data_IF_984492350539
#
_entry.id   IF_984492350539
#
_cell.length_a   1.000
_cell.length_b   1.000
_cell.length_c   1.000
_cell.angle_alpha   90.00
_cell.angle_beta   90.00
_cell.angle_gamma   90.00
#
_symmetry.space_group_name_H-M   'P 1'
#
loop_
_entity.id
_entity.type
_entity.pdbx_description
1 polymer ?
#
# COMPACT_ATOMS: atom_id res chain seq x y z
N UNK A 1 15.87 -0.98 0.03
CA UNK A 1 15.97 -2.45 -0.14
C UNK A 1 14.88 -2.50 -1.30
N UNK A 2 14.59 -3.45 -2.16
CA UNK A 2 13.97 -3.90 -2.90
C UNK A 2 12.83 -4.89 -2.51
N UNK A 3 11.52 -5.16 -2.70
CA UNK A 3 10.44 -6.19 -2.62
C UNK A 3 9.58 -6.18 -3.55
N UNK A 4 9.03 -7.80 -4.05
CA UNK A 4 7.97 -7.51 -4.68
C UNK A 4 7.17 -8.45 -4.21
N UNK A 5 5.71 -8.11 -4.37
CA UNK A 5 4.73 -8.62 -3.98
C UNK A 5 3.34 -8.70 -4.86
N UNK A 6 2.84 -10.01 -5.20
CA UNK A 6 1.88 -10.50 -6.05
C UNK A 6 0.97 -10.36 -5.15
N UNK A 7 -0.45 -10.30 -5.46
CA UNK A 7 -1.96 -10.29 -4.74
C UNK A 7 -2.91 -10.52 -6.20
N UNK A 8 -4.20 -11.40 -5.80
CA UNK A 8 -4.87 -11.67 -6.38
C UNK A 8 -6.42 -11.18 -5.69
N UNK A 9 -7.17 -10.61 -6.53
CA UNK A 9 -8.71 -10.12 -6.26
C UNK A 9 -9.75 -10.11 -7.27
N UNK A 10 -10.33 -11.19 -6.50
CA UNK A 10 -11.56 -11.55 -7.12
C UNK A 10 -12.92 -10.39 -7.49
N UNK A 11 -12.02 -9.21 -8.40
CA UNK A 11 -12.85 -8.19 -9.09
C UNK A 11 -12.52 -7.71 -10.25
N UNK A 12 -13.20 -7.14 -11.35
CA UNK A 12 -12.96 -6.70 -12.59
C UNK A 12 -12.01 -5.61 -12.38
N UNK A 13 -11.08 -5.81 -13.28
CA UNK A 13 -9.69 -4.92 -13.56
C UNK A 13 -10.24 -3.46 -13.01
N UNK A 14 -11.10 -3.28 -13.83
CA UNK A 14 -11.59 -1.62 -14.20
C UNK A 14 -12.42 -1.18 -12.48
N UNK A 15 -12.94 -1.72 -11.91
CA UNK A 15 -13.39 -1.76 -10.34
C UNK A 15 -11.94 -1.60 -9.64
N UNK A 16 -10.77 -2.51 -9.62
CA UNK A 16 -9.71 -2.53 -8.85
C UNK A 16 -8.83 -0.95 -8.89
N UNK A 17 -8.58 -0.84 -10.13
CA UNK A 17 -7.63 -0.13 -11.03
C UNK A 17 -8.46 1.38 -10.04
N UNK A 18 -9.83 1.46 -10.15
CA UNK A 18 -10.74 2.85 -9.62
C UNK A 18 -10.40 3.00 -7.91
N UNK A 19 -10.49 1.52 -7.51
CA UNK A 19 -10.60 1.85 -5.97
C UNK A 19 -8.59 2.37 -5.92
N UNK A 20 -8.01 1.65 -6.45
CA UNK A 20 -6.38 1.51 -6.18
C UNK A 20 -6.00 3.15 -6.38
N UNK A 21 -6.44 3.71 -7.41
CA UNK A 21 -6.39 4.93 -7.31
C UNK A 21 -6.81 5.83 -6.11
N UNK A 22 -7.39 5.76 -5.61
CA UNK A 22 -8.12 7.02 -5.27
C UNK A 22 -7.72 6.71 -3.62
N UNK A 23 -6.85 7.00 -3.00
CA UNK A 23 -6.03 7.02 -2.02
C UNK A 23 -6.80 7.43 -0.93
N UNK A 24 -7.75 8.06 -0.36
CA UNK A 24 -9.04 8.17 0.75
C UNK A 24 -9.46 7.26 0.53
N UNK A 25 -10.26 6.21 -0.86
CA UNK A 25 -10.88 5.01 -0.18
C UNK A 25 -10.15 3.64 -0.04
N UNK A 26 -8.78 3.69 -0.44
CA UNK A 26 -7.97 2.72 -0.55
C UNK A 26 -7.39 2.66 1.06
N UNK A 27 -7.38 3.74 1.80
CA UNK A 27 -6.20 3.78 2.44
C UNK A 27 -6.67 2.73 3.80
N UNK A 28 -8.33 2.63 4.21
CA UNK A 28 -8.09 2.16 5.05
C UNK A 28 -7.87 0.49 4.88
N UNK A 29 -7.89 -0.31 3.76
CA UNK A 29 -7.77 -1.60 3.49
C UNK A 29 -5.97 -1.83 3.67
N UNK A 30 -5.29 -1.03 3.83
CA UNK A 30 -3.84 -1.13 4.25
C UNK A 30 -3.86 -1.08 5.54
N UNK A 31 -4.09 -2.08 6.55
CA UNK A 31 -3.67 -2.49 7.84
C UNK A 31 -2.57 -1.15 8.79
N UNK A 32 -3.37 -0.47 9.68
CA UNK A 32 -2.78 0.42 10.58
C UNK A 32 -3.16 1.87 9.78
N UNK A 33 -2.83 1.98 8.36
CA UNK A 33 -2.92 3.31 7.43
C UNK A 33 -4.11 3.50 7.73
N UNK A 34 -3.98 5.23 7.78
CA UNK A 34 -5.24 6.46 7.53
C UNK A 34 -5.05 8.02 6.84
N UNK A 35 -5.45 8.47 5.84
CA UNK A 35 -5.10 9.36 5.58
C UNK A 35 -5.84 10.34 6.87
N UNK A 36 -4.70 11.42 6.60
CA UNK A 36 -5.10 12.44 7.83
C UNK A 36 -5.76 13.52 6.77
N UNK A 37 -4.89 14.02 5.45
CA UNK A 37 -5.36 15.27 5.33
C UNK A 37 -5.26 15.05 3.95
N UNK A 38 -5.73 15.56 2.91
CA UNK A 38 -5.89 15.89 1.37
C UNK A 38 -4.90 17.29 1.11
N UNK A 39 -3.63 16.94 0.46
CA UNK A 39 -3.10 18.53 0.66
C UNK A 39 -2.81 18.95 -0.60
N UNK A 40 -3.18 17.87 -2.19
CA UNK A 40 -3.74 18.48 -3.48
C UNK A 40 -4.20 17.49 -3.90
N UNK A 41 -4.53 17.41 -5.50
CA UNK A 41 -5.14 16.52 -6.12
C UNK A 41 -4.50 15.10 -6.36
N UNK A 42 -3.19 15.16 -6.07
CA UNK A 42 -1.85 13.73 -6.06
C UNK A 42 -1.58 13.77 -4.62
N UNK A 43 -1.21 14.26 -3.97
CA UNK A 43 -1.06 14.01 -2.41
C UNK A 43 -1.47 14.47 -1.17
N UNK A 44 -1.20 13.53 -0.34
CA UNK A 44 -1.87 13.36 1.16
C UNK A 44 -1.03 13.12 2.18
N UNK A 45 -1.83 13.37 3.24
CA UNK A 45 -0.84 13.50 4.77
C UNK A 45 -1.43 12.14 5.26
N UNK A 46 -0.57 11.09 5.41
CA UNK A 46 -0.93 9.74 5.92
C UNK A 46 -0.66 9.45 7.36
N UNK A 47 -0.47 8.54 7.94
CA UNK A 47 -0.22 7.76 9.15
C UNK A 47 -0.53 6.53 8.99
N UNK A 48 0.55 5.78 9.45
CA UNK A 48 0.44 4.47 9.05
C UNK A 48 1.47 3.38 10.84
N UNK A 49 0.37 2.63 11.20
CA UNK A 49 1.13 1.73 12.42
C UNK A 49 1.39 0.30 11.85
N UNK A 50 2.92 0.11 12.08
CA UNK A 50 3.27 -1.08 11.80
C UNK A 50 3.69 -1.44 12.53
N UNK A 51 3.90 -3.15 13.32
CA UNK A 51 4.78 -4.06 13.88
C UNK A 51 5.01 -4.72 12.76
N UNK A 52 6.28 -4.69 13.63
CA UNK A 52 7.65 -5.38 13.22
C UNK A 52 8.48 -5.90 14.33
N UNK A 53 8.13 -7.49 14.30
CA UNK A 53 8.20 -8.34 15.39
C UNK A 53 7.54 -7.85 16.66
N UNK A 54 8.28 -7.35 17.59
CA UNK A 54 7.63 -7.32 19.46
C UNK A 54 7.33 -5.91 19.14
N UNK A 55 7.88 -5.19 17.73
CA UNK A 55 7.72 -3.67 18.32
C UNK A 55 6.76 -2.42 17.46
N UNK A 56 6.26 -1.96 18.04
CA UNK A 56 5.14 -0.88 17.11
C UNK A 56 5.58 0.39 16.86
N UNK A 57 6.01 0.36 15.47
CA UNK A 57 5.91 1.57 14.82
C UNK A 57 5.01 2.58 14.55
N UNK A 58 4.94 4.09 14.47
CA UNK A 58 3.87 4.87 14.01
C UNK A 58 4.16 5.65 12.87
N UNK A 59 4.31 5.83 11.39
CA UNK A 59 5.17 6.57 10.74
C UNK A 59 3.65 7.40 10.49
N UNK A 60 4.43 8.96 10.48
CA UNK A 60 3.73 10.03 9.46
C UNK A 60 4.31 10.59 8.64
N UNK A 61 3.41 10.77 7.56
CA UNK A 61 4.10 11.79 6.56
C UNK A 61 3.33 11.72 5.06
N UNK A 62 3.85 11.63 4.04
CA UNK A 62 3.12 12.20 2.87
C UNK A 62 3.20 11.00 1.88
N UNK A 63 2.20 10.79 1.33
CA UNK A 63 2.16 9.66 -0.32
C UNK A 63 1.55 10.85 -1.24
N UNK A 64 2.68 11.05 -2.46
CA UNK A 64 1.83 11.31 -3.70
C UNK A 64 1.93 10.13 -4.95
N UNK A 65 1.13 10.24 -5.38
CA UNK A 65 0.76 9.91 -6.90
C UNK A 65 1.76 10.51 -7.64
N UNK A 66 2.77 9.96 -8.00
CA UNK A 66 3.79 10.59 -9.20
C UNK A 66 3.31 9.49 -10.72
N UNK A 67 2.68 9.01 -10.68
CA UNK A 67 2.23 8.09 -11.56
C UNK A 67 1.34 7.44 -12.47
N UNK A 68 0.26 8.09 -13.11
CA UNK A 68 -0.94 7.48 -13.28
C UNK A 68 -1.57 7.11 -14.57
N UNK A 69 -0.86 5.81 -15.09
CA UNK A 69 -1.29 5.29 -16.61
C UNK A 69 -2.49 4.50 -16.42
N UNK A 70 -3.57 4.89 -17.24
CA UNK A 70 -4.61 3.99 -17.24
C UNK A 70 -4.26 2.69 -18.15
N UNK A 71 -3.94 3.46 -18.96
CA UNK A 71 -3.34 2.58 -20.24
C UNK A 71 -3.18 1.03 -20.04
N UNK A 72 -1.63 0.99 -19.00
CA UNK A 72 -0.93 0.03 -18.89
C UNK A 72 -1.35 -0.62 -17.40
N UNK A 73 -1.92 0.03 -16.87
CA UNK A 73 -3.00 -0.24 -15.57
C UNK A 73 -1.50 0.17 -14.43
N UNK A 74 -0.99 0.76 -14.40
CA UNK A 74 -0.04 1.00 -13.46
C UNK A 74 0.36 2.56 -12.68
N UNK A 75 0.40 2.26 -11.69
CA UNK A 75 0.37 3.53 -10.65
C UNK A 75 1.92 3.40 -10.17
N UNK A 76 2.52 4.96 -9.63
CA UNK A 76 3.66 4.67 -9.02
C UNK A 76 3.09 6.25 -7.70
N UNK A 77 3.56 5.83 -6.59
CA UNK A 77 3.25 6.71 -5.13
C UNK A 77 5.00 6.56 -4.40
N UNK A 78 4.99 7.80 -4.39
CA UNK A 78 6.16 7.70 -3.39
C UNK A 78 5.48 8.55 -1.89
N UNK A 79 6.19 7.94 -0.94
CA UNK A 79 6.00 7.76 0.25
C UNK A 79 7.60 8.12 0.83
N UNK A 80 7.04 8.85 2.08
CA UNK A 80 8.47 9.68 2.32
C UNK A 80 7.30 10.20 4.17
N UNK A 81 7.92 9.67 5.26
CA UNK A 81 7.62 9.30 6.47
C UNK A 81 8.92 9.36 7.54
N UNK A 82 8.12 9.93 8.60
CA UNK A 82 8.97 9.92 9.93
C UNK A 82 8.10 9.32 10.92
N UNK A 83 9.03 8.38 11.87
CA UNK A 83 8.65 7.74 12.95
C UNK A 83 8.09 8.49 14.06
N UNK A 84 6.91 8.27 14.54
CA UNK A 84 6.35 9.62 15.40
C UNK A 84 7.32 9.80 16.62
N UNK A 85 8.07 8.80 17.32
CA UNK A 85 8.74 8.89 18.65
C UNK A 85 10.59 9.14 18.34
N UNK A 86 11.08 9.32 16.52
CA UNK A 86 12.07 9.95 16.40
C UNK A 86 13.01 8.57 16.01
N UNK A 87 12.46 7.38 15.74
CA UNK A 87 12.81 6.11 15.56
C UNK A 87 13.45 5.81 14.21
N UNK A 88 13.19 6.95 13.24
CA UNK A 88 14.02 6.97 11.92
C UNK A 88 12.67 7.75 10.87
N UNK A 89 13.22 7.40 9.70
CA UNK A 89 12.81 7.59 8.66
C UNK A 89 12.36 6.67 7.32
N UNK A 90 11.30 6.76 6.57
CA UNK A 90 11.07 5.81 5.99
C UNK A 90 10.43 6.43 4.51
N UNK A 91 11.01 5.95 3.39
CA UNK A 91 11.27 6.33 1.86
C UNK A 91 11.20 5.62 0.75
N UNK A 92 10.01 5.38 0.65
CA UNK A 92 9.11 4.31 -0.60
C UNK A 92 8.83 4.68 -1.55
N UNK A 93 9.48 4.15 -2.92
CA UNK A 93 8.54 4.32 -3.87
C UNK A 93 8.23 2.93 -4.32
N UNK A 94 6.75 3.21 -4.47
CA UNK A 94 6.18 1.81 -4.78
C UNK A 94 5.05 2.01 -5.98
N UNK A 95 5.52 0.63 -6.61
CA UNK A 95 4.55 0.82 -8.43
C UNK A 95 4.10 -0.57 -7.77
N UNK A 96 3.08 0.16 -8.79
CA UNK A 96 1.81 -1.33 -8.98
C UNK A 96 1.21 -1.24 -10.11
N UNK A 97 1.43 -2.98 -10.81
CA UNK A 97 0.74 -3.08 -12.12
C UNK A 97 -0.25 -3.73 -12.01
N UNK A 98 -1.54 -3.54 -12.67
CA UNK A 98 -2.84 -4.66 -12.39
C UNK A 98 -2.79 -5.36 -14.10
N UNK A 99 -3.12 -6.48 -13.65
CA UNK A 99 -4.04 -7.43 -15.09
C UNK A 99 -5.40 -7.98 -15.09
N UNK A 100 -5.69 -8.21 -15.77
CA UNK A 100 -7.02 -8.91 -15.83
C UNK A 100 -6.91 -10.55 -16.23
N UNK A 101 -7.28 -11.56 -15.31
CA UNK A 101 -6.96 -12.91 -15.11
C UNK A 101 -8.49 -13.68 -15.19
N UNK A 102 -8.99 -13.97 -16.11
CA UNK A 102 -10.39 -14.87 -15.52
C UNK A 102 -11.19 -14.39 -14.93
N UNK A 103 -11.46 -12.68 -15.52
CA UNK A 103 -12.60 -11.93 -14.75
C UNK A 103 -12.07 -11.48 -13.59
N UNK A 104 -11.17 -12.02 -12.75
CA UNK A 104 -10.26 -11.56 -11.39
C UNK A 104 -9.17 -10.36 -11.92
N UNK A 105 -8.39 -10.03 -10.90
CA UNK A 105 -7.76 -8.98 -11.11
C UNK A 105 -6.33 -9.58 -10.44
N UNK A 106 -5.26 -9.91 -10.98
CA UNK A 106 -3.86 -9.45 -10.44
C UNK A 106 -2.73 -8.58 -10.19
N UNK A 107 -2.61 -8.78 -9.24
CA UNK A 107 -1.77 -7.23 -9.13
C UNK A 107 -0.28 -7.66 -8.22
N UNK A 108 0.86 -6.76 -9.12
CA UNK A 108 2.33 -6.54 -8.69
C UNK A 108 2.42 -5.38 -7.83
N UNK A 109 3.08 -5.73 -7.10
CA UNK A 109 3.61 -4.45 -6.21
C UNK A 109 5.20 -4.41 -6.02
N UNK A 110 5.91 -3.31 -6.49
CA UNK A 110 7.27 -3.36 -6.69
C UNK A 110 7.72 -2.13 -5.42
N UNK A 111 8.39 -2.50 -4.32
CA UNK A 111 8.68 -1.24 -3.76
C UNK A 111 10.14 -1.13 -3.70
N UNK A 112 10.56 -0.29 -3.78
CA UNK A 112 11.59 0.21 -3.44
C UNK A 112 11.54 1.21 -2.15
N UNK A 113 12.61 0.47 -0.84
CA UNK A 113 12.22 1.69 0.54
C UNK A 113 13.61 1.65 0.85
N UNK A 114 14.24 2.80 1.30
CA UNK A 114 15.21 3.03 2.25
C UNK A 114 14.91 3.64 3.61
N UNK A 115 15.54 2.48 4.84
CA UNK A 115 14.88 2.87 6.37
C UNK A 115 15.89 3.28 6.74
N UNK A 116 15.75 3.83 7.74
CA UNK A 116 16.96 4.96 8.78
C UNK A 116 16.33 4.27 10.09
N UNK A 117 17.27 3.85 10.96
CA UNK A 117 17.07 3.96 12.72
C UNK A 117 16.01 2.33 12.71
N UNK A 118 15.45 2.02 13.78
CA UNK A 118 15.11 1.13 13.95
C UNK A 118 14.96 -0.19 12.91
N UNK A 119 13.89 0.50 12.32
CA UNK A 119 13.55 -0.61 11.24
C UNK A 119 14.44 -0.60 10.29
N UNK A 120 15.31 0.00 10.45
CA UNK A 120 16.18 -0.17 9.12
C UNK A 120 17.64 -1.27 9.98
N UNK A 121 17.87 -1.39 10.74
CA UNK A 121 18.48 -2.08 11.64
C UNK A 121 17.71 -3.80 11.96
N UNK A 122 16.50 -3.77 11.64
CA UNK A 122 15.93 -5.20 11.54
C UNK A 122 16.50 -6.11 10.58
N UNK A 123 16.96 -5.91 9.35
CA UNK A 123 17.45 -6.95 8.55
C UNK A 123 16.47 -6.80 7.54
N UNK A 124 16.69 -7.60 6.35
CA UNK A 124 16.05 -7.47 4.97
C UNK A 124 14.88 -8.56 5.14
N UNK A 125 15.20 -9.44 5.63
CA UNK A 125 14.24 -10.83 5.71
C UNK A 125 12.77 -10.34 6.81
N UNK A 126 13.49 -9.76 7.94
CA UNK A 126 11.99 -9.08 8.45
C UNK A 126 11.22 -8.46 8.18
N UNK A 127 11.85 -7.09 6.88
CA UNK A 127 11.20 -6.12 6.46
C UNK A 127 10.28 -6.72 5.49
N UNK A 128 10.67 -7.76 4.88
CA UNK A 128 10.25 -8.63 3.82
C UNK A 128 9.37 -9.29 4.05
N UNK A 129 8.85 -9.70 5.19
CA UNK A 129 8.15 -10.27 5.93
C UNK A 129 6.70 -9.58 6.14
N UNK A 130 7.11 -8.76 6.91
CA UNK A 130 6.52 -7.27 7.00
C UNK A 130 5.53 -7.23 5.94
N UNK A 131 6.00 -6.62 4.99
CA UNK A 131 5.49 -5.82 3.58
C UNK A 131 5.01 -7.16 2.87
N UNK A 132 5.18 -8.59 3.05
CA UNK A 132 4.75 -9.49 2.65
C UNK A 132 3.31 -10.13 3.17
N UNK A 133 3.06 -9.74 4.72
CA UNK A 133 1.89 -9.49 5.25
C UNK A 133 0.91 -8.49 5.17
N UNK A 134 1.49 -7.53 4.60
CA UNK A 134 0.40 -5.69 4.60
C UNK A 134 0.50 -6.25 3.28
N UNK A 135 0.61 -6.54 2.64
CA UNK A 135 0.02 -6.99 0.83
C UNK A 135 -0.90 -8.06 1.17
N UNK A 136 -0.92 -9.16 1.65
CA UNK A 136 -2.27 -10.18 2.02
C UNK A 136 -3.22 -9.52 2.48
N UNK A 137 -3.42 -8.86 3.69
CA UNK A 137 -4.41 -8.53 4.57
C UNK A 137 -4.41 -7.09 3.22
N UNK A 138 -4.33 -6.41 2.76
CA UNK A 138 -4.51 -5.32 1.90
C UNK A 138 -5.14 -6.21 0.63
N UNK A 139 -4.80 -6.86 0.38
CA UNK A 139 -5.74 -7.95 -0.71
C UNK A 139 -7.12 -8.13 -0.58
N UNK A 140 -6.99 -8.91 0.89
CA UNK A 140 -7.97 -9.45 1.26
C UNK A 140 -9.18 -8.12 1.66
N UNK A 141 -8.50 -7.04 2.62
CA UNK A 141 -9.40 -6.18 2.69
C UNK A 141 -9.90 -5.36 1.38
N UNK A 142 -9.08 -5.40 0.08
CA UNK A 142 -9.73 -5.04 -0.90
C UNK A 142 -10.82 -5.86 -1.50
N UNK A 143 -10.59 -6.89 -1.76
CA UNK A 143 -11.48 -8.02 -2.01
C UNK A 143 -13.19 -7.55 -1.31
N UNK A 144 -12.67 -7.67 0.35
CA UNK A 144 -14.09 -6.95 0.89
C UNK A 144 -14.94 -6.10 0.92
N UNK A 145 -13.91 -5.04 0.39
CA UNK A 145 -14.39 -3.86 -0.13
C UNK A 145 -15.17 -3.67 -1.31
N UNK A 146 -14.70 -4.72 -2.69
CA UNK A 146 -15.27 -4.63 -3.82
C UNK A 146 -16.13 -6.15 -4.24
N UNK A 147 -16.82 -6.54 -3.05
CA UNK A 147 -17.84 -7.15 -3.25
C UNK A 147 -18.94 -7.28 -3.21
N UNK A 148 -19.64 -7.82 -4.35
CA UNK A 148 -21.47 -7.19 -4.52
C UNK A 148 -22.45 -7.45 -3.54
N UNK A 149 -22.79 -6.32 -2.94
CA UNK A 149 -23.94 -6.13 -2.59
C UNK A 149 -24.53 -7.24 -2.07
N UNK A 150 -24.98 -7.79 -3.54
CA UNK A 150 -26.16 -8.60 -3.95
C UNK A 150 -25.30 -10.14 -3.45
N UNK A 151 -24.70 -10.35 -2.95
CA UNK A 151 -24.04 -11.92 -1.96
C UNK A 151 -24.62 -11.78 -0.62
N UNK A 152 -24.85 -10.13 0.03
CA UNK A 152 -25.81 -10.34 0.93
C UNK A 152 -27.35 -10.63 0.82
N UNK A 153 -27.57 -11.83 1.47
CA UNK A 153 -29.08 -11.98 0.95
C UNK A 153 -29.98 -11.24 1.95
#
# INVERSE_FOLDING_TARGET
>A
MQFENRFDVDAPLDEVWQAVLDVERVAPTVPGAKVLERTSDTAYKVAIKVKVGPISMTYRGSVEVVENDPEARRAVMRVRAREARGQGTADAKVQMRLAQSNGATQGAITTDVQLSGRAGSMGRGVIEDVSGRIVETFAQNLAAMLAPESACP
#
